data_IF_773408367114
#
_entry.id   IF_773408367114
#
_cell.length_a   1.000
_cell.length_b   1.000
_cell.length_c   1.000
_cell.angle_alpha   90.00
_cell.angle_beta   90.00
_cell.angle_gamma   90.00
#
_symmetry.space_group_name_H-M   'P 1'
#
loop_
_entity.id
_entity.type
_entity.pdbx_description
1 polymer ?
#
# COMPACT_ATOMS: atom_id res chain seq x y z
N UNK A 1 38.52 1.27 -3.10
CA UNK A 1 38.14 2.86 -2.76
C UNK A 1 37.52 3.04 -3.57
N UNK A 2 37.49 2.68 -4.96
CA UNK A 2 36.77 3.49 -6.15
C UNK A 2 35.57 2.36 -6.15
N UNK A 3 35.23 1.64 -5.90
CA UNK A 3 33.88 1.21 -5.68
C UNK A 3 33.04 2.17 -5.08
N UNK A 4 33.61 2.86 -3.58
CA UNK A 4 32.57 3.56 -2.48
C UNK A 4 32.85 4.95 -3.09
N UNK A 5 33.43 5.05 -4.33
CA UNK A 5 32.88 6.39 -4.91
C UNK A 5 31.40 6.25 -5.85
N UNK A 6 31.05 5.37 -6.41
CA UNK A 6 29.94 5.51 -6.72
C UNK A 6 28.62 4.89 -6.04
N UNK A 7 29.34 3.79 -5.39
CA UNK A 7 28.27 3.35 -3.80
C UNK A 7 27.70 4.02 -3.39
N UNK A 8 28.35 5.17 -2.78
CA UNK A 8 27.65 5.98 -1.83
C UNK A 8 26.93 7.10 -1.75
N UNK A 9 26.96 7.80 -3.76
CA UNK A 9 26.19 8.42 -4.36
C UNK A 9 24.85 7.85 -4.74
N UNK A 10 25.32 6.37 -5.19
CA UNK A 10 24.23 5.48 -5.54
C UNK A 10 23.27 5.22 -4.16
N UNK A 11 23.56 4.78 -2.86
CA UNK A 11 22.68 4.73 -1.37
C UNK A 11 22.12 5.76 -1.62
N UNK A 12 22.35 6.82 -1.75
CA UNK A 12 21.92 7.92 -1.05
C UNK A 12 21.06 8.45 -2.09
N UNK A 13 20.92 8.26 -3.19
CA UNK A 13 19.90 8.69 -4.64
C UNK A 13 18.65 7.67 -4.36
N UNK A 14 18.97 6.33 -3.70
CA UNK A 14 18.14 5.42 -4.01
C UNK A 14 17.43 5.43 -2.24
N UNK A 15 18.15 5.96 -1.23
CA UNK A 15 17.58 5.80 -0.28
C UNK A 15 16.61 7.27 0.20
N UNK A 16 17.31 8.70 -1.25
CA UNK A 16 16.03 9.52 -1.29
C UNK A 16 15.04 9.78 -2.08
N UNK A 17 15.46 8.52 -2.88
CA UNK A 17 14.17 8.23 -3.93
C UNK A 17 13.28 7.06 -2.92
N UNK A 18 13.70 6.18 -2.74
CA UNK A 18 12.43 5.69 -1.56
C UNK A 18 11.84 6.07 -0.59
N UNK A 19 12.53 7.64 0.18
CA UNK A 19 11.52 8.42 0.95
C UNK A 19 10.85 9.18 0.58
N UNK A 20 11.33 10.20 -0.82
CA UNK A 20 10.43 10.23 -1.42
C UNK A 20 8.69 9.66 -2.38
N UNK A 21 9.30 8.60 -2.54
CA UNK A 21 8.50 7.58 -2.61
C UNK A 21 7.13 7.40 -1.60
N UNK A 22 7.82 7.29 -0.49
CA UNK A 22 6.99 6.85 0.81
C UNK A 22 5.74 7.79 1.15
N UNK A 23 7.23 9.12 0.91
CA UNK A 23 5.80 10.53 1.88
C UNK A 23 5.09 10.80 0.48
N UNK A 24 4.85 10.50 -0.68
CA UNK A 24 4.03 10.43 -2.28
C UNK A 24 2.88 9.40 -1.77
N UNK A 25 3.52 8.17 -1.20
CA UNK A 25 2.39 7.08 -1.02
C UNK A 25 1.39 7.51 0.10
N UNK A 26 1.93 7.53 1.30
CA UNK A 26 1.05 8.36 2.79
C UNK A 26 0.46 9.95 1.97
N UNK A 27 0.71 10.34 1.31
CA UNK A 27 0.27 11.94 0.84
C UNK A 27 -1.17 11.58 -0.48
N UNK A 28 -1.11 10.29 -1.02
CA UNK A 28 -1.82 9.99 -2.42
C UNK A 28 -2.99 9.81 -1.38
N UNK A 29 -3.28 9.43 -0.13
CA UNK A 29 -4.68 9.14 -0.01
C UNK A 29 -4.81 7.35 -0.02
N UNK A 30 -4.16 6.43 -0.21
CA UNK A 30 -4.08 5.41 -0.70
C UNK A 30 -4.67 4.25 0.51
N UNK A 31 -3.96 4.95 1.91
CA UNK A 31 -3.86 4.13 3.09
C UNK A 31 -5.62 4.23 3.98
N UNK A 32 -6.18 5.34 2.94
CA UNK A 32 -7.70 5.74 3.64
C UNK A 32 -8.72 4.74 3.20
N UNK A 33 -8.73 4.04 2.51
CA UNK A 33 -9.87 3.07 2.30
C UNK A 33 -9.19 1.59 2.55
N UNK A 34 -7.97 1.52 2.98
CA UNK A 34 -7.63 0.26 3.74
C UNK A 34 -8.35 -0.29 4.95
N UNK A 35 -9.10 0.40 5.82
CA UNK A 35 -9.93 0.36 6.80
C UNK A 35 -11.14 -0.09 6.43
N UNK A 36 -11.83 0.37 5.09
CA UNK A 36 -13.27 -0.02 4.58
C UNK A 36 -12.91 -1.10 3.76
N UNK A 37 -11.65 -1.28 3.27
CA UNK A 37 -11.36 -2.37 2.88
C UNK A 37 -11.23 -4.19 3.84
N UNK A 38 -10.94 -3.63 4.56
CA UNK A 38 -11.23 -5.01 5.92
C UNK A 38 -12.46 -5.27 6.54
N UNK A 39 -13.10 -4.15 6.51
CA UNK A 39 -14.37 -4.15 7.17
C UNK A 39 -15.37 -4.98 5.95
N UNK A 40 -15.20 -4.96 4.82
CA UNK A 40 -16.06 -5.59 3.46
C UNK A 40 -15.31 -7.17 3.31
N UNK A 41 -14.33 -7.47 3.56
CA UNK A 41 -13.67 -8.62 3.56
C UNK A 41 -14.12 -10.10 4.90
N UNK A 42 -14.17 -9.45 6.07
CA UNK A 42 -15.22 -9.57 7.08
C UNK A 42 -16.81 -10.00 6.94
N UNK A 43 -17.39 -9.02 6.22
CA UNK A 43 -19.06 -8.86 6.38
C UNK A 43 -19.42 -9.68 4.67
N UNK A 44 -18.80 -9.85 3.79
CA UNK A 44 -18.70 -10.29 2.50
C UNK A 44 -19.04 -12.04 2.64
N UNK A 45 -18.77 -12.35 3.59
CA UNK A 45 -19.71 -14.12 4.00
C UNK A 45 -20.93 -14.07 4.54
N UNK A 46 -21.41 -12.92 5.30
CA UNK A 46 -22.96 -12.57 5.98
C UNK A 46 -24.11 -12.66 4.74
N UNK A 47 -23.54 -11.99 3.49
CA UNK A 47 -24.57 -10.93 3.02
C UNK A 47 -25.30 -11.58 1.55
N UNK A 48 -24.48 -13.27 1.27
CA UNK A 48 -24.58 -14.38 0.70
C UNK A 48 -25.11 -15.33 0.21
N UNK A 49 -26.02 -15.57 1.95
CA UNK A 49 -26.27 -16.85 2.13
C UNK A 49 -28.43 -16.31 2.65
N UNK A 50 -28.56 -14.54 1.85
CA UNK A 50 -29.74 -14.44 2.48
C UNK A 50 -30.77 -13.92 1.18
N UNK A 51 -30.54 -14.24 0.07
CA UNK A 51 -30.88 -13.85 -1.14
C UNK A 51 -31.40 -15.35 -2.31
N UNK A 52 -31.56 -16.35 -1.89
CA UNK A 52 -31.74 -17.19 -2.00
C UNK A 52 -32.75 -18.42 -2.54
N UNK A 53 -33.79 -17.44 -1.54
CA UNK A 53 -34.89 -18.15 -1.04
C UNK A 53 -36.49 -17.75 -1.39
N UNK A 54 -36.60 -16.50 -2.30
CA UNK A 54 -37.74 -15.66 -2.84
C UNK A 54 -38.10 -15.91 -4.50
N UNK A 55 -38.31 -17.00 -5.17
CA UNK A 55 -38.51 -17.57 -6.00
C UNK A 55 -39.57 -18.38 -6.30
#
# INVERSE_FOLDING_TARGET
MTALIFLIPIALVLGIAGLAAFIWTVKSGQYDDLDGAAERILLDDDDSENNGAKD
#
